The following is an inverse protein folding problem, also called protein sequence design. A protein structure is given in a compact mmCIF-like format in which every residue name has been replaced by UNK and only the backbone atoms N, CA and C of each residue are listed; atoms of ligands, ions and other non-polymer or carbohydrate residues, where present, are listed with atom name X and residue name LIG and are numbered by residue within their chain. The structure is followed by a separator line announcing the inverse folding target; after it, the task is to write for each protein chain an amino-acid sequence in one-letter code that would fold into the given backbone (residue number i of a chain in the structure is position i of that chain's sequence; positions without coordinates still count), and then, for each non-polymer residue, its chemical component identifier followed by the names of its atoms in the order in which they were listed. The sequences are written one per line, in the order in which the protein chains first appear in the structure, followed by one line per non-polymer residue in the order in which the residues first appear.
data_IF_579112900867
#
_entry.id   IF_579112900867
#
_cell.length_a   1.000
_cell.length_b   1.000
_cell.length_c   1.000
_cell.angle_alpha   90.00
_cell.angle_beta   90.00
_cell.angle_gamma   90.00
#
_symmetry.space_group_name_H-M   'P 1'
#
loop_
_entity.id
_entity.type
_entity.pdbx_description
1 polymer ?
#
# COMPACT_ATOMS: atom_id res chain seq x y z
N UNK A 1 1.74 12.47 0.26
CA UNK A 1 3.14 12.28 0.07
C UNK A 1 3.68 14.04 0.06
N UNK A 2 2.62 15.26 0.03
CA UNK A 2 2.77 16.66 0.24
C UNK A 2 3.66 16.81 1.24
N UNK A 3 2.76 16.22 2.44
CA UNK A 3 3.71 17.02 3.36
C UNK A 3 5.19 16.36 3.53
N UNK A 4 5.51 14.73 3.25
CA UNK A 4 6.79 14.51 3.35
C UNK A 4 7.48 15.30 2.41
N UNK A 5 6.92 15.71 0.89
CA UNK A 5 7.38 16.27 0.34
C UNK A 5 7.91 18.32 0.96
N UNK A 6 7.10 18.66 1.82
CA UNK A 6 7.45 19.59 2.50
C UNK A 6 8.04 19.49 3.62
N UNK A 7 8.34 18.55 4.17
CA UNK A 7 9.18 18.25 5.09
C UNK A 7 10.67 18.32 4.39
N UNK A 8 10.67 17.14 3.68
CA UNK A 8 12.09 17.40 2.56
C UNK A 8 13.10 18.82 2.33
N UNK A 9 11.73 19.81 1.51
CA UNK A 9 11.90 21.21 1.27
C UNK A 9 12.40 21.86 2.95
N UNK A 10 12.04 21.82 3.53
CA UNK A 10 12.00 22.81 4.65
C UNK A 10 13.77 22.00 5.01
N UNK A 11 13.60 20.89 5.36
CA UNK A 11 15.35 20.66 5.85
C UNK A 11 16.11 20.51 4.50
N UNK A 12 16.08 20.69 3.25
CA UNK A 12 16.67 20.99 2.76
C UNK A 12 17.41 22.83 2.62
N UNK A 13 16.08 23.85 2.65
CA UNK A 13 16.03 24.84 3.22
C UNK A 13 17.39 25.48 4.59
N UNK A 14 17.24 24.24 5.29
CA UNK A 14 18.64 24.57 6.54
C UNK A 14 19.37 24.01 6.30
N UNK A 15 20.09 23.60 5.96
CA UNK A 15 21.22 22.85 5.23
C UNK A 15 21.61 23.57 3.40
N UNK A 16 20.95 24.53 3.13
CA UNK A 16 21.22 25.25 1.76
C UNK A 16 22.51 26.43 1.79
N UNK A 17 22.86 26.52 2.72
CA UNK A 17 23.99 27.22 3.32
C UNK A 17 25.07 26.92 3.35
N UNK A 18 25.05 25.66 3.35
CA UNK A 18 26.26 24.45 3.64
C UNK A 18 26.50 24.10 2.02
N UNK A 19 25.53 23.89 1.67
CA UNK A 19 25.48 23.04 0.40
C UNK A 19 24.62 24.15 -0.77
N UNK A 20 25.43 24.23 -1.90
CA UNK A 20 25.06 24.95 -3.14
C UNK A 20 24.09 24.45 -3.51
N UNK A 21 22.64 24.29 -3.51
CA UNK A 21 21.56 23.57 -3.94
C UNK A 21 21.11 24.79 -4.55
N UNK A 22 20.69 24.93 -6.04
CA UNK A 22 19.68 26.10 -6.48
C UNK A 22 18.14 25.09 -6.78
N UNK A 23 17.33 26.31 -6.56
CA UNK A 23 16.08 25.69 -6.66
C UNK A 23 15.22 25.29 -7.75
N UNK A 24 16.03 24.96 -8.87
CA UNK A 24 16.24 24.32 -10.06
C UNK A 24 16.50 22.59 -9.99
N UNK A 25 17.72 22.36 -9.27
CA UNK A 25 18.14 21.11 -8.56
C UNK A 25 17.17 20.76 -7.76
N UNK A 26 16.30 21.44 -6.87
CA UNK A 26 15.52 21.26 -5.78
C UNK A 26 14.51 20.61 -6.33
N UNK A 27 13.80 21.97 -7.49
CA UNK A 27 12.31 20.97 -7.80
C UNK A 27 12.27 20.14 -9.16
N UNK A 28 13.81 19.51 -9.53
CA UNK A 28 14.35 19.02 -10.47
C UNK A 28 14.44 17.38 -9.94
N UNK A 29 15.14 17.41 -8.60
CA UNK A 29 15.23 16.16 -7.22
C UNK A 29 13.55 15.55 -6.88
N UNK A 30 12.68 16.79 -6.78
CA UNK A 30 11.56 16.23 -6.44
C UNK A 30 10.49 15.47 -7.83
N UNK A 31 10.71 16.19 -8.43
CA UNK A 31 10.53 15.94 -9.76
C UNK A 31 10.31 14.44 -10.49
N UNK A 32 12.07 14.00 -10.26
CA UNK A 32 12.11 13.24 -10.64
C UNK A 32 12.26 11.67 -9.69
N UNK A 33 11.73 12.44 -8.36
CA UNK A 33 11.72 11.29 -7.23
C UNK A 33 10.74 10.21 -7.68
N UNK A 34 10.94 8.84 -7.72
CA UNK A 34 10.27 7.84 -7.59
C UNK A 34 10.45 6.93 -6.01
N UNK A 35 9.61 7.01 -5.29
CA UNK A 35 9.68 5.99 -4.42
C UNK A 35 8.68 4.99 -4.59
N UNK A 36 9.27 3.75 -4.70
CA UNK A 36 8.59 2.51 -4.92
C UNK A 36 7.40 2.17 -3.64
N UNK A 37 6.18 1.42 -4.23
CA UNK A 37 5.28 1.40 -2.95
C UNK A 37 4.90 2.69 -2.63
N UNK A 38 4.66 3.57 -2.87
CA UNK A 38 3.69 4.17 -2.44
C UNK A 38 2.67 5.17 -4.10
N UNK A 39 1.38 4.33 -3.39
CA UNK A 39 0.11 4.66 -4.49
C UNK A 39 1.13 4.12 -5.91
N UNK A 40 1.96 3.13 -6.00
CA UNK A 40 2.56 2.71 -7.29
C UNK A 40 1.55 1.56 -8.25
N UNK A 41 1.43 2.26 -9.20
CA UNK A 41 0.30 1.70 -10.44
C UNK A 41 1.48 0.59 -11.09
N UNK A 42 1.14 -0.77 -10.78
CA UNK A 42 1.87 -2.01 -11.32
C UNK A 42 1.29 -2.33 -12.96
N UNK A 43 -0.06 -2.63 -13.03
CA UNK A 43 -0.59 -2.87 -14.18
C UNK A 43 -2.18 -1.96 -14.35
N UNK A 44 -2.75 -1.88 -15.58
CA UNK A 44 -3.66 -0.34 -15.89
C UNK A 44 -4.93 -1.56 -15.70
N UNK A 45 -4.62 -2.94 -16.52
CA UNK A 45 -6.10 -3.63 -17.11
C UNK A 45 -5.97 -5.44 -16.85
N UNK A 46 -6.77 -5.53 -14.98
CA UNK A 46 -7.15 -4.58 -14.29
C UNK A 46 -6.14 -3.99 -13.59
N UNK A 47 -6.48 -2.46 -13.29
CA UNK A 47 -5.58 -1.62 -12.52
C UNK A 47 -5.34 -2.23 -11.11
N UNK A 48 -3.98 -2.27 -10.65
CA UNK A 48 -3.23 -2.71 -9.91
C UNK A 48 -2.45 -1.68 -9.17
N UNK A 49 -2.59 -1.69 -7.94
CA UNK A 49 -1.86 -0.70 -7.13
C UNK A 49 -0.96 -1.46 -5.84
N UNK A 50 0.14 -0.82 -5.88
CA UNK A 50 1.16 -1.05 -4.45
C UNK A 50 1.10 0.02 -3.87
N UNK A 51 0.62 0.10 -2.11
CA UNK A 51 0.94 0.89 -1.63
C UNK A 51 1.30 0.24 -0.06
N UNK A 52 2.62 0.39 0.51
CA UNK A 52 3.25 0.29 1.85
C UNK A 52 3.21 0.58 2.84
N UNK A 53 1.80 0.82 2.85
CA UNK A 53 1.29 1.26 4.27
C UNK A 53 1.53 0.46 4.96
N UNK A 54 2.05 0.73 6.23
CA UNK A 54 2.39 0.03 7.29
C UNK A 54 2.21 -0.08 8.59
N UNK A 55 1.16 1.22 8.88
CA UNK A 55 1.00 1.63 10.59
C UNK A 55 -0.20 2.41 10.15
N UNK A 56 -0.88 2.78 11.19
CA UNK A 56 -2.30 3.27 11.02
C UNK A 56 -2.25 4.64 10.12
N UNK A 57 -1.33 5.81 10.27
CA UNK A 57 -1.20 6.71 9.70
C UNK A 57 -1.10 6.57 8.49
N UNK A 58 -0.53 5.52 7.74
CA UNK A 58 -0.05 5.01 6.56
C UNK A 58 -1.44 4.53 6.24
N UNK A 59 -2.03 3.62 6.74
CA UNK A 59 -3.50 3.05 6.34
C UNK A 59 -4.50 4.40 6.13
N UNK A 60 -4.21 5.43 7.20
CA UNK A 60 -5.49 6.36 7.01
C UNK A 60 -5.23 7.26 5.53
N UNK A 61 -3.95 7.38 5.32
CA UNK A 61 -3.41 8.04 3.94
C UNK A 61 -3.92 7.23 2.57
N UNK A 62 -3.77 6.01 2.96
CA UNK A 62 -4.46 5.00 1.54
C UNK A 62 -5.70 5.10 1.90
N UNK A 63 -6.20 4.64 2.45
CA UNK A 63 -8.13 5.47 2.32
C UNK A 63 -8.57 6.20 1.96
N UNK A 64 -7.70 7.47 2.51
CA UNK A 64 -8.27 9.08 1.98
C UNK A 64 -7.78 8.72 0.32
N UNK A 65 -6.86 8.44 -0.20
CA UNK A 65 -6.46 7.94 -1.72
C UNK A 65 -7.61 7.52 -2.20
N UNK A 66 -7.59 6.50 -2.15
CA UNK A 66 -8.75 5.32 -2.33
C UNK A 66 -10.08 6.08 -2.57
N UNK A 67 -10.92 6.53 -1.26
CA UNK A 67 -11.85 7.55 -1.13
C UNK A 67 -12.17 8.32 -2.16
N UNK A 68 -10.99 9.38 -2.45
CA UNK A 68 -11.01 10.41 -3.00
C UNK A 68 -10.91 9.85 -4.88
N UNK A 69 -10.58 8.97 -5.23
CA UNK A 69 -10.15 8.45 -6.61
C UNK A 69 -10.85 7.02 -6.89
N UNK A 70 -11.88 6.20 -6.25
CA UNK A 70 -12.01 5.18 -6.47
C UNK A 70 -13.38 4.72 -5.61
N UNK A 71 -14.20 5.81 -5.43
CA UNK A 71 -15.68 5.94 -4.73
C UNK A 71 -16.42 4.71 -4.76
N UNK A 72 -16.87 4.58 -6.49
CA UNK A 72 -17.53 4.05 -6.80
C UNK A 72 -16.98 2.72 -7.48
N UNK A 73 -15.99 2.38 -7.26
CA UNK A 73 -15.19 1.29 -7.90
C UNK A 73 -15.24 -0.30 -6.70
N UNK A 74 -14.98 -1.16 -6.98
CA UNK A 74 -14.68 -2.68 -6.45
C UNK A 74 -13.55 -2.77 -5.74
N UNK A 75 -13.04 -2.38 -4.66
CA UNK A 75 -11.77 -2.81 -4.18
C UNK A 75 -11.69 -4.14 -3.64
N UNK A 76 -10.38 -4.79 -4.10
CA UNK A 76 -9.78 -6.13 -3.99
C UNK A 76 -8.61 -6.20 -3.15
N UNK A 77 -8.87 -6.27 -2.05
CA UNK A 77 -7.33 -6.04 -1.09
C UNK A 77 -6.53 -7.00 -1.13
N UNK A 78 -5.16 -7.33 -1.34
CA UNK A 78 -4.23 -8.38 -1.33
C UNK A 78 -3.19 -7.76 -0.13
N UNK A 79 -3.35 -8.08 1.11
CA UNK A 79 -3.09 -7.91 2.54
C UNK A 79 -2.07 -8.54 3.25
N UNK A 80 -0.80 -8.37 3.36
CA UNK A 80 0.06 -9.03 4.02
C UNK A 80 0.71 -8.13 5.43
N UNK A 81 1.10 -8.17 6.24
CA UNK A 81 1.54 -7.62 7.43
C UNK A 81 2.33 -8.34 8.33
N UNK A 82 3.68 -7.40 9.22
CA UNK A 82 4.46 -7.81 10.07
C UNK A 82 4.16 -7.87 11.36
N UNK A 83 4.25 -9.12 12.00
CA UNK A 83 3.62 -9.24 13.12
C UNK A 83 4.10 -8.31 14.92
N UNK A 84 5.28 -7.10 14.25
CA UNK A 84 5.42 -6.13 15.19
C UNK A 84 4.87 -5.00 14.75
N UNK A 85 3.96 -4.69 14.23
CA UNK A 85 3.05 -3.58 13.49
C UNK A 85 2.12 -3.88 14.00
N UNK A 86 1.51 -2.72 14.42
CA UNK A 86 -0.47 -2.42 14.85
C UNK A 86 -1.33 -3.05 13.82
N UNK A 87 -0.99 -3.67 13.06
CA UNK A 87 -1.80 -4.21 11.85
C UNK A 87 -3.21 -3.90 12.36
N UNK A 88 -3.68 -4.68 13.25
CA UNK A 88 -5.26 -4.61 13.96
C UNK A 88 -6.38 -3.39 13.74
N UNK A 89 -5.30 -1.65 14.22
CA UNK A 89 -6.30 -1.11 13.62
C UNK A 89 -6.07 -0.25 12.33
N UNK A 90 -5.09 -0.91 11.60
CA UNK A 90 -5.05 -1.04 10.24
C UNK A 90 -5.95 -1.80 9.19
N UNK A 91 -6.09 -2.85 9.79
CA UNK A 91 -7.30 -3.68 9.03
C UNK A 91 -8.37 -3.24 8.90
N UNK A 92 -8.65 -2.41 10.41
CA UNK A 92 -10.53 -1.62 10.44
C UNK A 92 -10.78 -0.48 9.58
N UNK A 93 -9.16 0.42 10.30
CA UNK A 93 -9.01 1.28 8.73
C UNK A 93 -9.07 1.10 7.37
N UNK A 94 -8.68 0.06 6.76
CA UNK A 94 -8.73 -0.38 5.49
C UNK A 94 -9.72 -0.96 5.20
N UNK A 95 -10.32 -1.74 5.62
CA UNK A 95 -11.71 -3.07 5.15
C UNK A 95 -12.70 -2.21 5.02
N UNK A 96 -12.71 -0.99 5.78
CA UNK A 96 -14.50 -0.19 5.65
C UNK A 96 -14.81 -0.19 4.13
N UNK A 97 -13.61 0.07 2.90
CA UNK A 97 -14.18 -0.19 1.34
C UNK A 97 -13.68 -1.49 0.99
N UNK A 98 -13.33 -2.13 1.44
CA UNK A 98 -12.93 -3.44 0.77
C UNK A 98 -14.14 -3.77 -0.04
N UNK A 99 -14.47 -4.67 -1.26
CA UNK A 99 -15.39 -5.76 -1.08
C UNK A 99 -15.36 -7.03 -1.03
N UNK A 100 -13.63 -7.04 -0.96
CA UNK A 100 -13.08 -8.48 -0.72
C UNK A 100 -11.78 -8.57 -0.18
N UNK A 101 -11.35 -9.56 0.63
CA UNK A 101 -9.95 -9.36 1.19
C UNK A 101 -9.06 -10.41 1.01
N UNK A 102 -7.79 -10.63 0.47
CA UNK A 102 -7.58 -11.96 0.18
C UNK A 102 -5.75 -11.53 0.90
N UNK A 103 -5.52 -12.57 2.41
CA UNK A 103 -4.53 -12.42 2.97
C UNK A 103 -3.34 -13.33 2.87
N UNK A 104 -2.43 -12.59 2.49
CA UNK A 104 -0.72 -13.55 2.46
C UNK A 104 -0.25 -13.23 3.31
N UNK A 105 1.48 -14.12 3.53
CA UNK A 105 2.25 -14.09 4.11
C UNK A 105 3.47 -13.35 3.45
N UNK A 106 3.98 -11.85 3.87
CA UNK A 106 5.23 -11.65 3.27
C UNK A 106 5.89 -12.34 3.14
N UNK A 107 7.54 -12.62 2.42
CA UNK A 107 8.43 -13.21 2.57
C UNK A 107 9.84 -12.12 3.43
N UNK A 108 9.16 -12.39 4.70
CA UNK A 108 9.98 -11.81 5.34
C UNK A 108 9.66 -12.61 7.07
N UNK A 109 11.23 -12.38 7.99
CA UNK A 109 11.25 -13.25 9.30
C UNK A 109 9.83 -12.63 10.19
N UNK A 110 9.27 -11.82 10.31
CA UNK A 110 8.43 -11.01 10.99
C UNK A 110 7.00 -11.17 10.84
N UNK A 111 6.78 -11.65 9.36
CA UNK A 111 5.64 -11.79 8.45
C UNK A 111 4.74 -12.41 9.90
N UNK A 112 3.36 -11.90 9.67
CA UNK A 112 2.26 -12.77 10.38
C UNK A 112 1.72 -13.24 9.56
N UNK A 113 1.51 -14.58 9.94
CA UNK A 113 0.57 -15.34 9.31
C UNK A 113 -0.42 -15.17 8.76
N UNK A 114 -0.41 -15.57 6.77
CA UNK A 114 -1.80 -15.41 6.38
C UNK A 114 -3.16 -15.81 7.04
N UNK A 115 -3.05 -16.82 7.95
CA UNK A 115 -4.40 -17.71 8.27
C UNK A 115 -4.35 -16.51 9.65
N UNK A 116 -3.19 -16.33 10.58
CA UNK A 116 -3.45 -15.20 11.80
C UNK A 116 -4.32 -13.78 11.19
N UNK A 117 -3.54 -13.72 10.08
CA UNK A 117 -4.23 -12.06 9.35
C UNK A 117 -5.31 -12.32 9.32
N UNK A 118 -6.07 -13.50 8.54
CA UNK A 118 -7.40 -13.59 7.96
C UNK A 118 -7.99 -13.70 9.42
N UNK A 119 -7.81 -14.50 9.94
CA UNK A 119 -8.50 -13.98 11.73
C UNK A 119 -8.90 -13.23 12.26
N UNK A 120 -7.65 -11.88 11.94
CA UNK A 120 -8.16 -10.62 12.32
C UNK A 120 -9.00 -10.13 11.60
N UNK A 121 -8.71 -9.71 9.90
CA UNK A 121 -9.26 -9.45 8.88
C UNK A 121 -11.18 -9.75 9.56
N UNK A 122 -11.76 -10.89 9.52
CA UNK A 122 -13.03 -11.37 9.76
C UNK A 122 -13.58 -10.52 10.78
N UNK A 123 -12.71 -10.27 11.81
CA UNK A 123 -13.51 -9.51 12.61
C UNK A 123 -14.34 -7.99 12.20
N UNK A 124 -13.71 -7.63 11.29
CA UNK A 124 -13.93 -6.47 10.58
C UNK A 124 -14.46 -6.19 9.47
N UNK A 125 -14.53 -8.01 8.73
CA UNK A 125 -15.02 -7.57 7.27
C UNK A 125 -15.08 -9.18 6.95
N UNK A 126 -16.25 -9.67 6.13
CA UNK A 126 -17.14 -10.87 6.26
C UNK A 126 -16.20 -11.90 4.63
N UNK A 127 -16.09 -10.97 3.58
CA UNK A 127 -15.24 -12.08 2.47
C UNK A 127 -14.10 -11.78 2.31
N UNK A 128 -13.61 -12.71 3.04
CA UNK A 128 -12.01 -12.89 3.50
C UNK A 128 -11.31 -14.09 3.20
N UNK A 129 -10.35 -14.58 2.48
CA UNK A 129 -9.76 -15.79 1.69
C UNK A 129 -8.16 -15.25 1.88
N UNK A 130 -7.46 -16.46 2.50
CA UNK A 130 -6.38 -17.05 3.16
C UNK A 130 -5.93 -17.38 1.64
N UNK A 131 -4.64 -17.08 1.30
CA UNK A 131 -3.72 -17.25 0.42
C UNK A 131 -1.94 -17.61 0.95
N UNK A 132 -1.07 -18.30 0.13
CA UNK A 132 0.15 -18.50 0.63
C UNK A 132 1.20 -17.68 -0.09
N UNK A 133 1.35 -17.37 -1.42
CA UNK A 133 1.69 -16.57 -1.74
C UNK A 133 1.32 -15.31 -2.55
N UNK A 134 2.23 -14.22 -2.39
CA UNK A 134 1.45 -12.96 -2.91
C UNK A 134 1.77 -12.99 -4.84
N UNK A 135 2.71 -13.53 -5.04
CA UNK A 135 2.46 -13.37 -6.87
C UNK A 135 1.10 -14.64 -7.12
N UNK A 136 1.57 -15.53 -6.77
CA UNK A 136 -0.68 -16.49 -7.44
C UNK A 136 -1.48 -16.38 -6.96
N UNK A 137 -1.15 -15.58 -5.70
CA UNK A 137 -2.58 -14.58 -5.03
C UNK A 137 -3.26 -13.69 -6.47
N UNK A 138 -1.93 -12.33 -6.45
CA UNK A 138 -2.20 -11.67 -7.50
C UNK A 138 -2.73 -12.35 -9.11
N UNK A 139 -2.41 -13.30 -9.55
CA UNK A 139 -2.58 -13.99 -10.88
C UNK A 139 -3.80 -14.47 -10.58
N UNK A 140 -4.43 -15.00 -9.75
CA UNK A 140 -5.56 -15.55 -9.54
C UNK A 140 -6.69 -14.37 -9.17
N UNK A 141 -6.28 -13.25 -8.53
CA UNK A 141 -7.25 -12.05 -8.13
C UNK A 141 -7.52 -11.49 -10.02
N UNK A 142 -6.59 -11.08 -10.54
CA UNK A 142 -6.74 -10.39 -11.72
C UNK A 142 -7.23 -11.42 -12.85
N UNK A 143 -7.13 -12.76 -12.96
CA UNK A 143 -8.54 -13.59 -13.83
C UNK A 143 -9.81 -13.69 -13.39
N UNK A 144 -9.91 -13.10 -12.01
CA UNK A 144 -11.00 -12.85 -11.28
C UNK A 144 -11.93 -11.88 -10.95
N UNK A 145 -10.95 -10.61 -11.75
CA UNK A 145 -11.81 -9.29 -11.55
C UNK A 145 -11.65 -8.41 -12.92
N UNK A 146 -12.97 -7.68 -12.81
CA UNK A 146 -13.90 -6.90 -13.70
C UNK A 146 -12.49 -6.01 -13.40
N UNK A 147 -12.48 -5.40 -15.45
CA UNK A 147 -12.59 -4.46 -15.33
C UNK A 147 -12.38 -2.94 -14.53
N UNK A 148 -13.27 -2.93 -14.01
CA UNK A 148 -13.78 -1.87 -13.15
C UNK A 148 -13.52 -2.04 -11.79
N UNK A 149 -12.99 -3.11 -11.68
CA UNK A 149 -12.06 -3.40 -10.25
C UNK A 149 -10.40 -2.39 -9.88
N UNK A 150 -10.74 -2.58 -8.41
CA UNK A 150 -9.24 -1.97 -8.26
C UNK A 150 -8.84 -2.95 -7.65
N UNK A 151 -7.21 -3.82 -7.80
CA UNK A 151 -6.64 -4.43 -6.91
C UNK A 151 -6.01 -3.39 -5.99
N UNK A 152 -5.90 -3.64 -4.56
CA UNK A 152 -4.80 -3.02 -3.99
C UNK A 152 -4.01 -4.09 -2.90
N UNK A 153 -2.66 -3.94 -3.51
CA UNK A 153 -1.47 -4.79 -2.48
C UNK A 153 -0.77 -3.52 -1.34
N UNK A 154 -1.13 -3.87 0.15
CA UNK A 154 -0.83 -3.06 0.81
C UNK A 154 -0.53 -4.25 2.17
N UNK A 155 -0.13 -2.83 3.29
CA UNK A 155 0.35 -4.07 4.61
C UNK A 155 1.79 -3.81 4.89
N UNK A 156 2.90 -3.73 3.81
CA UNK A 156 3.76 -3.42 3.95
C UNK A 156 4.59 -3.40 2.91
N UNK A 157 6.07 -2.62 3.01
CA UNK A 157 7.08 -2.64 1.91
C UNK A 157 7.59 -3.69 1.56
N UNK A 158 7.63 -4.80 2.23
CA UNK A 158 7.99 -6.31 1.97
C UNK A 158 8.16 -6.56 0.53
N UNK A 159 6.27 -6.26 0.15
CA UNK A 159 5.96 -7.01 -0.92
C UNK A 159 6.83 -6.26 -2.53
N UNK A 160 7.16 -4.82 -2.19
CA UNK A 160 7.87 -4.65 -3.36
C UNK A 160 8.78 -5.60 -3.89
N UNK A 161 9.83 -6.43 -3.15
CA UNK A 161 10.77 -7.69 -3.95
C UNK A 161 10.28 -8.60 -4.46
N UNK A 162 9.13 -8.79 -3.74
CA UNK A 162 8.41 -10.42 -4.35
C UNK A 162 7.86 -9.68 -5.54
N UNK A 163 7.68 -8.09 -6.29
CA UNK A 163 6.84 -7.93 -7.59
C UNK A 163 7.81 -7.58 -8.16
N UNK A 164 9.07 -8.18 -8.26
CA UNK A 164 10.20 -7.62 -8.89
C UNK A 164 10.04 -8.72 -10.40
#
# INVERSE_FOLDING_TARGET
QINNAALALEALNTIRNYYCISEFQTEDGLRKTIWRGRIEILEKDPLVICDGAHNPDGAKSLLNFLQNNFTNRRLIYIMGVLSDKDYEQMIQILTSMAAKVYTVAPDNARALSSKDLAECVRKYHHDVEERQRLKECLEEVKQQADKEDVIIICGTLSFQNELK
#
